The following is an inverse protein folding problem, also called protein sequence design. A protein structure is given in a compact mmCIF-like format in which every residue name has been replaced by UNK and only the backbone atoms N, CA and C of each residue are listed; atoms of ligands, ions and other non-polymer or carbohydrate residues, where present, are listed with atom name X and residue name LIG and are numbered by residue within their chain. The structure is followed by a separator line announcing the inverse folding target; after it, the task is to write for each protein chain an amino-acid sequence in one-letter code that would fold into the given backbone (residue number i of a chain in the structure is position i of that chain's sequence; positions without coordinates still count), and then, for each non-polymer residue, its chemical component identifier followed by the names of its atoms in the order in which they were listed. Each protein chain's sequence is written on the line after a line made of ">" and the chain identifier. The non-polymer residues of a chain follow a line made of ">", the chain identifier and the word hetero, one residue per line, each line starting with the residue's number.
data_IF_164858567683
#
_entry.id   IF_164858567683
#
_cell.length_a   1.000
_cell.length_b   1.000
_cell.length_c   1.000
_cell.angle_alpha   90.00
_cell.angle_beta   90.00
_cell.angle_gamma   90.00
#
_symmetry.space_group_name_H-M   'P 1'
#
loop_
_entity.id
_entity.type
_entity.pdbx_description
1 polymer ?
#
# COMPACT_ATOMS: atom_id res chain seq x y z
N UNK A 1 -13.38 -76.66 2.34
CA UNK A 1 -14.91 -75.76 2.91
C UNK A 1 -13.83 -74.28 3.70
N UNK A 2 -14.25 -73.04 3.29
CA UNK A 2 -13.71 -72.03 3.45
C UNK A 2 -14.42 -71.17 4.66
N UNK A 3 -14.06 -71.00 5.80
CA UNK A 3 -14.87 -69.50 6.25
C UNK A 3 -13.82 -68.44 6.96
N UNK A 4 -14.34 -67.35 6.49
CA UNK A 4 -14.01 -66.11 6.64
C UNK A 4 -13.41 -65.45 7.59
N UNK A 5 -12.55 -64.33 7.41
CA UNK A 5 -11.63 -63.75 8.11
C UNK A 5 -12.21 -62.22 7.79
N UNK A 6 -12.55 -61.69 9.02
CA UNK A 6 -13.48 -60.33 9.06
C UNK A 6 -13.59 -60.03 10.12
N UNK A 7 -12.60 -58.92 10.94
CA UNK A 7 -13.14 -58.43 12.08
C UNK A 7 -11.86 -57.70 12.99
N UNK A 8 -10.99 -56.71 11.73
CA UNK A 8 -10.04 -56.22 12.28
C UNK A 8 -9.97 -54.97 10.99
N UNK A 9 -11.17 -53.80 10.92
CA UNK A 9 -10.97 -52.62 9.94
C UNK A 9 -12.11 -52.16 10.27
N UNK A 10 -12.24 -51.67 11.76
CA UNK A 10 -13.25 -50.24 11.74
C UNK A 10 -13.08 -49.47 12.80
N UNK A 11 -11.84 -49.36 13.18
CA UNK A 11 -11.39 -47.96 14.22
C UNK A 11 -10.28 -47.06 13.54
N UNK A 12 -10.41 -46.58 12.45
CA UNK A 12 -9.80 -45.62 11.94
C UNK A 12 -9.75 -44.70 11.10
N UNK A 13 -11.26 -44.07 10.94
CA UNK A 13 -12.30 -43.62 10.44
C UNK A 13 -13.04 -42.24 10.93
N UNK A 14 -12.26 -41.92 12.44
CA UNK A 14 -13.00 -40.49 12.75
C UNK A 14 -12.37 -39.64 13.28
N UNK A 15 -10.79 -39.49 13.00
CA UNK A 15 -9.46 -38.81 13.09
C UNK A 15 -9.18 -37.16 11.72
N UNK A 16 -10.19 -37.52 11.15
CA UNK A 16 -9.95 -36.94 9.47
C UNK A 16 -10.86 -35.72 9.62
N UNK A 17 -11.63 -35.28 10.46
CA UNK A 17 -12.45 -34.38 10.19
C UNK A 17 -12.34 -32.85 10.91
N UNK A 18 -11.18 -32.97 11.73
CA UNK A 18 -10.71 -31.75 12.92
C UNK A 18 -10.01 -30.79 12.46
N UNK A 19 -9.30 -30.35 11.60
CA UNK A 19 -8.23 -29.92 10.65
C UNK A 19 -9.04 -29.30 9.65
N UNK A 20 -10.22 -28.28 9.64
CA UNK A 20 -11.06 -27.33 8.91
C UNK A 20 -11.48 -26.23 9.74
N UNK A 21 -10.78 -26.18 10.58
CA UNK A 21 -11.06 -24.78 11.62
C UNK A 21 -9.73 -24.04 10.91
N UNK A 22 -10.34 -23.40 9.26
CA UNK A 22 -10.43 -22.30 8.97
C UNK A 22 -9.34 -20.88 10.20
N UNK A 23 -8.57 -20.79 10.42
CA UNK A 23 -8.18 -19.64 10.83
C UNK A 23 -8.43 -18.22 9.87
N UNK A 24 -9.78 -17.53 10.65
CA UNK A 24 -9.81 -16.39 10.23
C UNK A 24 -8.70 -15.63 10.63
N UNK A 25 -8.05 -15.49 9.37
CA UNK A 25 -6.90 -14.40 9.52
C UNK A 25 -7.12 -12.93 9.67
N UNK A 26 -7.22 -12.44 11.35
CA UNK A 26 -7.72 -11.45 11.52
C UNK A 26 -6.64 -10.24 10.64
N UNK A 27 -7.09 -8.96 10.63
CA UNK A 27 -6.33 -8.09 9.52
C UNK A 27 -5.45 -7.63 10.89
N UNK A 28 -4.26 -7.37 10.72
CA UNK A 28 -3.35 -6.64 11.60
C UNK A 28 -4.02 -5.77 12.56
N UNK A 29 -3.85 -4.92 13.64
CA UNK A 29 -4.14 -3.97 13.89
C UNK A 29 -3.01 -3.08 14.55
N UNK A 30 -3.11 -1.68 14.36
CA UNK A 30 -1.97 -1.04 14.39
C UNK A 30 -2.40 -0.37 16.04
N UNK A 31 -1.73 -0.32 16.42
CA UNK A 31 -1.26 1.29 17.93
C UNK A 31 -1.53 2.48 16.95
N UNK A 32 -1.57 3.33 17.33
CA UNK A 32 -1.49 4.88 17.11
C UNK A 32 0.07 5.23 16.59
N UNK A 33 0.64 5.08 17.53
CA UNK A 33 2.02 5.16 17.74
C UNK A 33 2.75 4.50 16.07
N UNK A 34 2.40 3.03 16.14
CA UNK A 34 2.71 1.92 14.86
C UNK A 34 1.92 2.77 13.85
N UNK A 35 0.81 3.22 13.65
CA UNK A 35 0.58 4.23 12.45
C UNK A 35 0.66 5.36 12.45
N UNK A 36 1.05 6.42 13.17
CA UNK A 36 2.19 7.32 13.08
C UNK A 36 3.57 7.46 12.35
N UNK A 37 3.83 6.36 12.58
CA UNK A 37 5.68 5.81 12.29
C UNK A 37 4.97 5.34 10.88
N UNK A 38 4.42 4.76 10.02
CA UNK A 38 3.72 4.81 8.65
C UNK A 38 3.36 5.80 7.91
N UNK A 39 2.60 6.17 8.49
CA UNK A 39 1.68 7.17 8.01
C UNK A 39 2.56 9.10 7.86
N UNK A 40 3.44 8.85 8.39
CA UNK A 40 4.45 10.06 8.98
C UNK A 40 5.50 10.49 8.79
N UNK A 41 6.20 11.28 7.96
CA UNK A 41 7.58 11.20 7.67
C UNK A 41 7.60 13.18 7.75
N UNK A 42 8.82 13.78 8.08
CA UNK A 42 9.47 14.78 8.59
C UNK A 42 9.88 14.86 7.39
N UNK A 43 10.38 15.78 6.39
CA UNK A 43 11.24 15.87 5.21
C UNK A 43 12.08 17.64 5.35
N UNK A 44 13.56 17.37 5.74
CA UNK A 44 13.98 18.38 6.38
C UNK A 44 14.60 19.37 5.15
N UNK A 45 13.89 21.00 5.00
CA UNK A 45 14.78 21.76 3.72
C UNK A 45 13.57 21.68 2.95
N UNK A 46 12.57 20.84 2.89
CA UNK A 46 11.43 20.95 1.93
C UNK A 46 10.14 21.87 2.05
N UNK A 47 9.45 22.35 1.33
CA UNK A 47 8.76 23.36 1.77
C UNK A 47 7.01 22.50 1.26
N UNK A 48 5.81 22.92 1.78
CA UNK A 48 4.83 22.35 2.03
C UNK A 48 4.37 22.30 0.11
N UNK A 49 4.87 23.24 -0.23
CA UNK A 49 4.89 23.29 -2.31
C UNK A 49 5.27 22.17 -3.10
N UNK A 50 6.46 22.25 -2.72
CA UNK A 50 7.23 20.92 -3.02
C UNK A 50 6.68 19.71 -2.91
N UNK A 51 6.75 19.27 -1.36
CA UNK A 51 6.61 18.13 -1.21
C UNK A 51 4.99 18.07 -1.85
N UNK A 52 3.77 18.76 -1.80
CA UNK A 52 2.59 18.39 -2.80
C UNK A 52 3.00 18.46 -4.45
N UNK A 53 3.73 19.49 -4.50
CA UNK A 53 4.11 18.83 -6.24
C UNK A 53 5.19 17.42 -6.56
N UNK A 54 5.96 16.73 -5.61
CA UNK A 54 6.58 15.89 -5.64
C UNK A 54 5.67 14.20 -5.68
N UNK A 55 4.65 14.85 -4.77
CA UNK A 55 3.23 13.39 -4.33
C UNK A 55 2.38 13.83 -5.19
N UNK A 56 1.90 14.69 -6.09
CA UNK A 56 1.24 14.68 -7.17
C UNK A 56 2.05 13.70 -8.10
N UNK A 57 3.28 14.49 -8.78
CA UNK A 57 3.98 13.42 -9.74
C UNK A 57 4.11 11.90 -9.16
N UNK A 58 3.75 11.50 -7.96
CA UNK A 58 4.20 10.16 -7.51
C UNK A 58 2.68 9.85 -8.03
N UNK A 59 1.81 9.83 -8.12
CA UNK A 59 0.40 9.65 -8.47
C UNK A 59 0.51 9.61 -9.91
N UNK A 60 0.97 10.47 -10.68
CA UNK A 60 1.07 10.35 -12.12
C UNK A 60 2.13 9.62 -13.00
N UNK A 61 2.76 9.36 -12.26
CA UNK A 61 4.10 8.35 -12.48
C UNK A 61 3.21 6.92 -12.06
N UNK A 62 2.75 6.45 -10.85
CA UNK A 62 2.01 5.24 -10.81
C UNK A 62 1.17 4.63 -11.87
N UNK A 63 0.39 5.88 -12.37
CA UNK A 63 -1.06 5.58 -12.80
C UNK A 63 -1.81 6.73 -14.27
N UNK A 64 -0.98 7.51 -13.83
CA UNK A 64 -1.39 8.55 -14.80
C UNK A 64 -3.00 9.35 -14.73
N UNK A 65 -3.14 9.57 -15.88
CA UNK A 65 -4.56 9.76 -15.95
C UNK A 65 -5.77 9.00 -14.70
N UNK A 66 -5.03 8.39 -14.03
CA UNK A 66 -6.23 7.51 -13.70
C UNK A 66 -6.43 7.83 -12.35
N UNK A 67 -5.33 8.49 -11.83
CA UNK A 67 -5.83 9.70 -10.52
C UNK A 67 -6.97 10.74 -11.39
N UNK A 68 -7.64 10.90 -10.61
CA UNK A 68 -8.16 12.64 -10.36
C UNK A 68 -7.51 13.28 -8.82
N UNK A 69 -6.79 14.19 -9.05
CA UNK A 69 -5.85 15.25 -7.82
C UNK A 69 -6.73 16.62 -7.74
N UNK A 70 -6.94 16.60 -6.52
CA UNK A 70 -7.47 17.92 -6.27
C UNK A 70 -6.61 18.48 -4.66
N UNK A 71 -6.31 19.97 -4.99
CA UNK A 71 -5.37 20.71 -4.17
C UNK A 71 -6.19 21.58 -3.12
N UNK A 72 -5.55 21.49 -2.49
CA UNK A 72 -5.91 22.76 -1.04
C UNK A 72 -4.07 23.18 -0.52
N UNK A 73 -4.67 24.69 0.02
CA UNK A 73 -3.59 25.43 0.40
C UNK A 73 -2.19 24.63 0.90
N UNK A 74 -2.66 23.64 1.90
CA UNK A 74 -1.76 22.66 2.98
C UNK A 74 -1.86 21.14 2.38
N UNK A 75 -2.48 20.88 1.48
CA UNK A 75 -3.31 19.20 1.32
C UNK A 75 -3.35 19.15 -0.46
N UNK A 76 -3.18 17.67 -0.63
CA UNK A 76 -4.04 17.55 -1.56
C UNK A 76 -4.60 16.25 -1.42
N UNK A 77 -5.42 15.68 -2.62
CA UNK A 77 -6.53 14.59 -2.52
C UNK A 77 -6.20 13.74 -3.66
N UNK A 78 -5.50 12.84 -3.62
CA UNK A 78 -5.54 12.11 -4.70
C UNK A 78 -6.49 11.00 -5.35
N UNK A 79 -7.61 10.51 -5.76
CA UNK A 79 -8.49 9.47 -5.88
C UNK A 79 -8.55 9.02 -7.24
N UNK A 80 -8.63 7.55 -7.07
CA UNK A 80 -8.31 6.18 -8.16
C UNK A 80 -9.66 5.81 -8.30
N UNK A 81 -10.55 5.49 -8.81
CA UNK A 81 -11.57 4.22 -9.15
C UNK A 81 -11.19 2.95 -10.25
N UNK A 82 -11.26 1.88 -9.66
CA UNK A 82 -11.37 0.69 -10.46
C UNK A 82 -12.46 -0.10 -10.30
N UNK A 83 -13.36 0.47 -11.83
CA UNK A 83 -14.38 -0.33 -12.17
C UNK A 83 -14.32 -1.93 -12.52
N UNK A 84 -13.12 -2.58 -12.28
CA UNK A 84 -13.22 -3.99 -13.02
C UNK A 84 -12.87 -4.50 -11.26
N UNK A 85 -12.77 -3.60 -10.09
CA UNK A 85 -12.33 -4.01 -8.56
C UNK A 85 -13.80 -3.76 -7.92
N UNK A 86 -14.85 -2.82 -8.47
CA UNK A 86 -15.83 -2.16 -7.57
C UNK A 86 -14.97 -1.20 -6.61
N UNK A 87 -13.93 -1.06 -6.70
CA UNK A 87 -13.19 -0.26 -5.93
C UNK A 87 -12.77 1.46 -6.14
N UNK A 88 -12.68 2.05 -4.64
CA UNK A 88 -12.14 3.17 -4.83
C UNK A 88 -11.27 3.80 -4.07
N UNK A 89 -10.30 3.94 -4.43
CA UNK A 89 -8.62 4.42 -3.40
C UNK A 89 -8.78 5.67 -3.40
N UNK A 90 -8.77 6.45 -2.05
CA UNK A 90 -8.58 7.97 -1.67
C UNK A 90 -7.81 7.93 -0.81
N UNK A 91 -6.91 8.97 -1.39
CA UNK A 91 -5.18 9.44 -0.71
C UNK A 91 -5.44 11.08 -0.12
N UNK A 92 -5.60 10.77 1.10
CA UNK A 92 -5.05 12.45 1.43
C UNK A 92 -3.71 12.98 2.18
N UNK A 93 -3.30 13.65 1.31
CA UNK A 93 -1.87 14.12 1.83
C UNK A 93 -2.16 15.45 2.39
N UNK A 94 -1.58 15.39 3.95
CA UNK A 94 -1.58 16.99 4.12
C UNK A 94 -0.04 17.12 4.87
N UNK A 95 0.74 18.11 4.49
CA UNK A 95 1.94 19.15 4.32
C UNK A 95 1.54 20.32 5.45
N UNK A 96 2.44 20.57 6.51
CA UNK A 96 2.26 20.74 8.10
C UNK A 96 4.14 21.43 7.89
N UNK A 97 4.29 22.74 7.76
CA UNK A 97 5.27 23.57 7.69
C UNK A 97 5.56 23.47 9.35
N UNK A 98 7.52 22.85 9.27
CA UNK A 98 7.68 23.24 11.02
C UNK A 98 9.24 23.85 10.37
N UNK A 99 10.32 24.38 11.74
CA UNK A 99 10.98 25.13 11.56
C UNK A 99 12.52 24.58 10.85
N UNK A 100 12.27 23.37 10.91
CA UNK A 100 13.70 22.63 9.83
C UNK A 100 13.04 21.75 8.55
N UNK A 101 11.70 22.70 8.27
CA UNK A 101 11.37 21.63 7.06
C UNK A 101 9.81 21.00 6.74
N UNK A 102 9.29 20.57 6.26
CA UNK A 102 7.71 20.08 6.51
C UNK A 102 7.38 18.28 6.60
N UNK A 103 6.35 18.35 7.59
CA UNK A 103 6.35 17.01 8.07
C UNK A 103 4.56 16.77 7.30
N UNK A 104 4.92 15.26 6.63
CA UNK A 104 3.84 14.82 5.72
C UNK A 104 2.84 14.14 6.18
N UNK A 105 1.95 13.76 6.35
CA UNK A 105 0.56 12.76 7.23
C UNK A 105 -0.09 12.13 5.75
N UNK A 106 0.03 11.17 5.79
CA UNK A 106 -0.86 10.36 4.42
C UNK A 106 -1.98 9.71 5.23
N UNK A 107 -3.08 9.76 4.58
CA UNK A 107 -4.39 8.84 5.06
C UNK A 107 -4.75 8.34 3.78
N UNK A 108 -5.06 7.03 3.59
CA UNK A 108 -5.52 6.30 2.32
C UNK A 108 -6.93 5.58 3.14
N UNK A 109 -7.91 5.13 2.22
CA UNK A 109 -9.04 5.18 2.25
C UNK A 109 -9.44 3.80 1.08
N UNK A 110 -9.89 3.01 1.50
CA UNK A 110 -10.14 1.61 0.11
C UNK A 110 -11.68 1.59 0.48
N UNK A 111 -12.67 1.89 -0.87
CA UNK A 111 -13.65 1.93 -0.11
C UNK A 111 -14.82 0.88 -1.59
N UNK A 112 -14.77 -0.46 -1.07
CA UNK A 112 -15.44 -1.19 -1.68
C UNK A 112 -17.09 -1.11 -1.93
N UNK A 113 -17.07 -1.00 -3.42
CA UNK A 113 -18.41 -0.17 -4.20
C UNK A 113 -19.12 -1.36 -4.48
N UNK A 114 -20.75 -1.77 -3.86
CA UNK A 114 -21.38 -0.86 -3.51
C UNK A 114 -21.79 -0.17 -1.96
N UNK A 115 -20.90 -1.54 -1.27
CA UNK A 115 -21.10 -1.52 0.52
C UNK A 115 -20.38 -0.53 0.96
N UNK A 116 -19.45 0.41 0.39
CA UNK A 116 -19.27 1.31 0.79
C UNK A 116 -18.59 1.24 2.40
N UNK A 117 -17.49 -0.06 2.16
CA UNK A 117 -17.14 -0.76 3.40
C UNK A 117 -15.96 0.01 3.60
N UNK A 118 -15.28 0.32 4.53
CA UNK A 118 -14.09 0.73 4.58
C UNK A 118 -13.19 -0.13 4.79
N UNK A 119 -12.58 -0.77 3.98
CA UNK A 119 -11.34 -1.92 3.33
C UNK A 119 -9.92 -1.38 4.15
N UNK A 120 -9.34 -2.43 5.19
CA UNK A 120 -8.14 -1.67 6.12
C UNK A 120 -7.00 -0.43 4.88
N UNK A 121 -6.57 0.21 5.95
CA UNK A 121 -5.51 0.86 5.26
C UNK A 121 -4.21 -0.19 5.04
N UNK A 122 -3.67 0.20 3.83
CA UNK A 122 -2.47 -0.58 3.46
C UNK A 122 -1.22 0.00 3.72
N UNK A 123 -0.55 -0.11 4.88
CA UNK A 123 0.47 0.81 5.09
C UNK A 123 1.95 -0.22 3.67
N UNK A 124 1.47 -0.74 3.31
CA UNK A 124 3.05 -1.09 2.24
C UNK A 124 2.80 -0.26 1.40
N UNK A 125 1.81 0.42 1.02
CA UNK A 125 1.31 1.14 -0.17
C UNK A 125 1.91 2.61 0.08
N UNK A 126 1.28 3.12 1.44
CA UNK A 126 1.97 4.20 2.41
C UNK A 126 3.77 4.32 2.03
N UNK A 127 4.17 3.30 2.82
CA UNK A 127 5.60 3.33 2.41
C UNK A 127 6.08 3.18 1.27
N UNK A 128 5.36 2.73 0.12
CA UNK A 128 5.86 2.82 -1.21
C UNK A 128 5.60 3.92 -1.54
N UNK A 129 4.59 4.83 -1.35
CA UNK A 129 4.43 6.15 -1.19
C UNK A 129 5.48 6.97 -0.70
N UNK A 130 5.47 6.99 0.37
CA UNK A 130 6.81 8.20 0.94
C UNK A 130 7.99 7.84 0.21
N UNK A 131 8.45 6.57 -0.16
CA UNK A 131 10.00 5.76 -0.86
C UNK A 131 9.83 6.37 -1.77
N UNK A 132 8.25 6.74 -2.78
CA UNK A 132 8.83 7.55 -4.14
C UNK A 132 8.95 9.06 -3.87
N UNK A 133 8.01 9.37 -3.01
CA UNK A 133 8.79 10.97 -2.75
C UNK A 133 9.79 11.33 -2.00
N UNK A 134 10.48 10.59 -1.86
CA UNK A 134 11.87 10.79 -0.84
C UNK A 134 12.97 10.74 -2.29
N UNK A 135 12.65 10.12 -3.11
CA UNK A 135 13.46 10.01 -4.03
C UNK A 135 13.27 11.16 -5.08
N UNK A 136 12.04 11.69 -4.88
CA UNK A 136 11.54 12.81 -6.00
C UNK A 136 12.42 13.89 -5.72
N UNK A 137 12.19 14.06 -3.80
CA UNK A 137 12.78 15.51 -3.25
C UNK A 137 14.15 15.47 -3.46
N UNK A 138 14.82 14.34 -3.20
CA UNK A 138 16.77 13.73 -2.88
C UNK A 138 16.96 13.84 -3.89
N UNK A 139 16.27 13.38 -5.29
CA UNK A 139 16.88 12.89 -6.23
C UNK A 139 18.18 11.68 -6.17
N UNK A 140 18.54 11.10 -5.43
CA UNK A 140 19.17 10.16 -4.98
C UNK A 140 18.54 8.48 -4.56
N UNK A 141 19.46 7.65 -5.03
CA UNK A 141 19.31 6.54 -5.32
C UNK A 141 18.18 5.62 -6.22
N UNK A 142 17.37 5.14 -6.26
CA UNK A 142 16.86 3.95 -7.48
C UNK A 142 15.64 4.55 -7.25
N UNK A 143 14.69 4.68 -8.34
CA UNK A 143 13.27 4.93 -8.20
C UNK A 143 12.61 3.63 -7.59
N UNK A 144 11.85 2.87 -6.85
CA UNK A 144 11.25 2.62 -6.20
C UNK A 144 10.57 1.90 -7.06
N UNK A 145 9.99 1.02 -8.32
CA UNK A 145 8.97 0.31 -8.93
C UNK A 145 8.09 -0.38 -8.21
N UNK A 146 6.86 -0.74 -8.67
CA UNK A 146 5.73 -1.81 -7.14
C UNK A 146 6.94 -2.92 -7.91
N UNK A 147 7.29 -3.59 -9.17
CA UNK A 147 8.39 -5.12 -8.70
C UNK A 147 9.36 -4.95 -8.00
N UNK A 148 10.17 -3.96 -7.76
CA UNK A 148 11.01 -4.15 -7.13
C UNK A 148 10.87 -3.83 -5.36
N UNK A 149 9.73 -2.89 -5.47
CA UNK A 149 9.31 -3.06 -4.29
C UNK A 149 8.78 -4.15 -3.36
N UNK A 150 7.78 -4.88 -4.24
CA UNK A 150 7.46 -5.87 -4.21
C UNK A 150 8.08 -7.63 -3.72
N UNK A 151 9.44 -7.36 -4.49
CA UNK A 151 10.48 -8.27 -4.58
C UNK A 151 11.23 -8.53 -2.89
N UNK A 152 11.17 -6.57 -2.98
CA UNK A 152 12.37 -6.32 -1.80
C UNK A 152 11.49 -6.71 -0.14
N UNK A 153 10.28 -6.24 0.03
CA UNK A 153 9.56 -6.60 0.94
C UNK A 153 9.58 -7.90 1.17
N UNK A 154 8.84 -9.37 0.25
CA UNK A 154 9.11 -10.58 0.07
C UNK A 154 10.08 -10.82 0.51
N UNK A 155 11.09 -10.38 0.20
CA UNK A 155 11.97 -10.79 1.32
C UNK A 155 13.02 -10.84 2.41
N UNK A 156 12.48 -9.24 3.01
CA UNK A 156 12.32 -9.11 4.06
C UNK A 156 11.26 -9.72 5.40
N UNK A 157 10.16 -9.78 4.48
CA UNK A 157 9.13 -10.26 5.43
C UNK A 157 8.43 -11.26 5.30
N UNK A 158 8.61 -12.13 4.79
CA UNK A 158 8.30 -13.25 3.66
C UNK A 158 7.00 -13.63 3.99
N UNK A 159 6.07 -12.58 3.28
CA UNK A 159 4.96 -11.87 2.67
C UNK A 159 4.97 -10.93 1.53
N UNK A 160 3.50 -10.82 1.03
CA UNK A 160 3.56 -9.97 -0.20
C UNK A 160 3.26 -9.00 0.61
N UNK A 161 3.26 -7.43 -0.22
CA UNK A 161 3.02 -6.49 -0.07
C UNK A 161 1.41 -6.17 -0.52
N UNK A 162 0.50 -5.60 0.15
CA UNK A 162 -0.70 -5.28 -0.33
C UNK A 162 -0.88 -3.67 -0.49
N UNK A 163 -0.27 -3.48 -2.55
CA UNK A 163 -0.05 -2.39 -2.88
C UNK A 163 -1.24 -2.42 -3.72
N UNK A 164 -2.17 -2.29 -4.27
CA UNK A 164 -3.74 -2.38 -5.30
C UNK A 164 -3.78 -0.44 -5.52
N UNK A 165 -3.99 -0.09 -3.90
CA UNK A 165 -4.22 1.31 -4.20
C UNK A 165 -3.11 2.30 -4.84
N UNK A 166 -1.95 1.96 -5.34
CA UNK A 166 -0.56 2.61 -5.97
C UNK A 166 -0.01 1.56 -7.18
N UNK A 167 -0.99 0.40 -7.04
CA UNK A 167 0.10 -0.25 -8.46
C UNK A 167 -0.81 -1.31 -8.81
N UNK A 168 -1.78 -1.72 -8.40
CA UNK A 168 -3.00 -2.09 -9.60
C UNK A 168 -3.12 -1.38 -10.96
N UNK A 169 -3.34 -1.96 -11.39
CA UNK A 169 -3.61 -1.50 -13.42
C UNK A 169 -2.35 -0.25 -13.58
N UNK A 170 -1.65 -0.57 -12.75
CA UNK A 170 -0.26 0.54 -13.01
C UNK A 170 0.23 0.77 -13.91
N UNK A 171 0.72 2.08 -14.76
CA UNK A 171 2.13 1.98 -16.06
C UNK A 171 3.38 2.07 -15.43
N UNK A 172 3.25 2.21 -13.64
CA UNK A 172 5.09 2.04 -12.87
C UNK A 172 5.86 2.82 -13.46
N UNK A 173 5.44 4.04 -14.21
CA UNK A 173 6.47 4.67 -15.17
C UNK A 173 7.87 5.75 -13.84
N UNK A 174 8.65 5.24 -14.32
CA UNK A 174 9.92 5.77 -14.18
C UNK A 174 10.15 6.84 -14.67
N UNK A 175 10.38 8.17 -13.26
CA UNK A 175 10.55 9.60 -13.79
C UNK A 175 12.08 9.45 -14.82
N UNK A 176 11.64 10.27 -15.36
CA UNK A 176 13.12 10.53 -16.66
C UNK A 176 14.60 11.04 -15.51
N UNK A 177 15.76 10.16 -15.89
CA UNK A 177 16.67 10.97 -15.30
C UNK A 177 16.78 12.22 -14.74
N UNK A 178 16.71 12.72 -13.16
CA UNK A 178 16.29 13.56 -13.20
C UNK A 178 17.87 14.76 -13.89
N UNK A 179 17.56 15.37 -14.79
CA UNK A 179 18.40 16.72 -15.17
C UNK A 179 18.82 17.26 -13.90
N UNK A 180 20.50 16.65 -13.24
CA UNK A 180 20.87 17.74 -12.28
C UNK A 180 21.85 18.71 -12.68
N UNK A 181 21.77 19.18 -14.54
CA UNK A 181 22.29 20.21 -15.31
C UNK A 181 21.28 21.20 -16.00
N UNK A 182 20.28 21.91 -15.30
CA UNK A 182 19.91 22.87 -15.90
C UNK A 182 19.57 23.88 -14.31
#
# INVERSE_FOLDING_TARGET
>A
MHRQRYASMLTFSFCLAALFLSACAKAPTYTREEWLAISTRHYIGSTPEQLLSAAEKVFLLADGSDFRITHQVSSMRAVRVEPWLFMKNEWDITCMPTETGTTVSVSMRNIATPYNVDAYPYPDAIDLFHTRLAYLLSGSGAWMTCPSYKAQFKAKHKRYPILESICAGAKDETPPASSKDQ
#
